data_IF_310513632047
#
_entry.id   IF_310513632047
#
_cell.length_a   1.000
_cell.length_b   1.000
_cell.length_c   1.000
_cell.angle_alpha   90.00
_cell.angle_beta   90.00
_cell.angle_gamma   90.00
#
_symmetry.space_group_name_H-M   'P 1'
#
loop_
_entity.id
_entity.type
_entity.pdbx_description
1 polymer ?
#
# COMPACT_ATOMS: atom_id res chain seq x y z
N UNK A 1 11.81 -29.65 -2.97
CA UNK A 1 12.71 -28.74 -2.81
C UNK A 1 11.54 -27.59 -1.59
N UNK A 2 12.51 -27.22 -0.17
CA UNK A 2 12.17 -26.76 0.71
C UNK A 2 12.11 -25.29 0.57
N UNK A 3 11.36 -25.00 1.39
CA UNK A 3 11.44 -23.16 1.66
C UNK A 3 12.41 -22.68 1.61
N UNK A 4 14.12 -22.82 2.24
CA UNK A 4 15.54 -22.40 1.93
C UNK A 4 15.74 -22.70 0.17
N UNK A 5 15.59 -23.73 0.25
CA UNK A 5 15.83 -23.77 -1.55
C UNK A 5 15.54 -22.70 -2.30
N UNK A 6 14.05 -22.49 -2.15
CA UNK A 6 12.81 -22.13 -2.64
C UNK A 6 13.71 -20.19 -2.35
N UNK A 7 13.91 -19.82 -1.56
CA UNK A 7 14.26 -18.67 -1.29
C UNK A 7 16.07 -18.49 -2.08
N UNK A 8 16.50 -19.30 -2.09
CA UNK A 8 17.64 -19.54 -2.60
C UNK A 8 17.94 -19.49 -4.48
N UNK A 9 17.03 -19.95 -4.40
CA UNK A 9 16.67 -20.21 -5.84
C UNK A 9 15.77 -18.83 -6.92
N UNK A 10 14.86 -17.96 -6.30
CA UNK A 10 14.16 -17.43 -6.81
C UNK A 10 15.84 -16.17 -6.82
N UNK A 11 16.14 -15.73 -7.86
CA UNK A 11 16.81 -14.21 -7.97
C UNK A 11 16.21 -13.62 -8.58
N UNK A 12 16.05 -11.97 -8.28
CA UNK A 12 15.66 -11.31 -9.36
C UNK A 12 17.09 -11.25 -10.39
N UNK A 13 16.56 -10.68 -11.89
CA UNK A 13 17.33 -10.27 -12.97
C UNK A 13 17.73 -9.36 -12.28
N UNK A 14 19.00 -8.75 -13.51
CA UNK A 14 19.48 -7.39 -13.90
C UNK A 14 17.82 -6.89 -14.82
N UNK A 15 17.45 -5.52 -14.57
CA UNK A 15 16.43 -4.93 -15.49
C UNK A 15 17.80 -4.64 -16.37
N UNK A 16 16.61 -5.02 -18.07
CA UNK A 16 17.74 -5.22 -19.18
C UNK A 16 16.78 -3.68 -19.64
N UNK A 17 17.68 -2.97 -19.90
CA UNK A 17 16.91 -1.45 -20.31
C UNK A 17 16.49 -0.63 -21.55
N UNK A 18 15.41 -0.38 -21.98
CA UNK A 18 15.30 0.32 -23.45
C UNK A 18 15.56 1.32 -23.66
N UNK A 19 15.98 1.74 -25.10
CA UNK A 19 16.41 3.02 -25.13
C UNK A 19 15.45 4.31 -24.91
N UNK A 20 14.30 4.62 -24.76
CA UNK A 20 13.41 5.00 -24.49
C UNK A 20 12.59 5.06 -23.08
N UNK A 21 13.25 5.59 -22.00
CA UNK A 21 12.87 5.82 -20.65
C UNK A 21 11.84 6.80 -20.91
N UNK A 22 10.18 6.52 -21.02
CA UNK A 22 8.72 7.23 -19.91
C UNK A 22 8.96 7.38 -18.76
N UNK A 23 9.13 8.53 -18.46
CA UNK A 23 8.82 8.36 -16.91
C UNK A 23 6.66 8.87 -16.98
N UNK A 24 5.93 7.85 -16.89
CA UNK A 24 4.98 7.83 -17.20
C UNK A 24 4.84 9.16 -15.94
N UNK A 25 3.73 10.16 -16.45
CA UNK A 25 3.05 10.82 -15.35
C UNK A 25 2.12 10.71 -14.46
N UNK A 26 2.59 10.31 -13.26
CA UNK A 26 2.69 9.76 -12.07
C UNK A 26 1.16 10.86 -11.59
N UNK A 27 -0.34 9.82 -11.57
CA UNK A 27 -1.39 9.86 -11.24
C UNK A 27 -0.91 10.70 -9.86
N UNK A 28 -1.47 12.09 -9.23
CA UNK A 28 -0.67 12.96 -8.46
C UNK A 28 -1.09 12.34 -7.30
N UNK A 29 -0.35 12.47 -6.13
CA UNK A 29 -0.89 11.06 -5.11
C UNK A 29 -1.41 11.93 -3.93
N UNK A 30 -2.31 11.21 -3.13
CA UNK A 30 -2.51 12.15 -1.78
C UNK A 30 -1.66 11.89 -0.86
N UNK A 31 -1.49 13.25 -0.46
CA UNK A 31 -0.62 13.54 0.47
C UNK A 31 -1.53 14.28 1.77
N UNK A 32 -1.43 13.18 3.10
CA UNK A 32 -1.60 13.65 4.22
C UNK A 32 -1.31 15.47 4.71
N UNK A 33 -2.23 15.99 5.00
CA UNK A 33 -1.76 17.59 5.11
C UNK A 33 -1.44 17.44 6.63
N UNK A 34 -1.29 16.48 7.69
CA UNK A 34 -0.47 16.26 9.02
C UNK A 34 1.51 15.95 8.09
N UNK A 35 1.87 16.98 9.26
CA UNK A 35 3.62 16.71 9.30
C UNK A 35 3.87 15.29 9.94
N UNK A 36 4.04 14.46 8.91
CA UNK A 36 4.96 13.04 9.16
C UNK A 36 6.00 13.85 10.15
N UNK A 37 5.52 13.04 11.49
CA UNK A 37 6.90 13.21 12.08
C UNK A 37 8.33 12.42 11.70
N UNK A 38 9.41 12.31 12.50
CA UNK A 38 10.80 12.19 12.16
C UNK A 38 10.60 10.53 11.96
N UNK A 39 10.92 10.17 10.99
CA UNK A 39 11.36 9.32 10.07
C UNK A 39 11.87 7.99 11.17
N UNK A 40 11.78 7.50 11.54
CA UNK A 40 12.73 6.48 12.45
C UNK A 40 13.03 4.70 12.19
N UNK A 41 13.85 4.29 12.73
CA UNK A 41 14.20 2.96 12.36
C UNK A 41 13.34 1.81 13.09
N UNK A 42 13.18 0.82 12.43
CA UNK A 42 12.38 -0.17 12.46
C UNK A 42 13.66 -1.76 12.79
N UNK A 43 14.24 -1.45 13.97
CA UNK A 43 15.22 -2.22 14.74
C UNK A 43 14.83 -3.56 14.35
N UNK A 44 13.62 -4.05 14.79
CA UNK A 44 13.23 -5.75 15.47
C UNK A 44 12.77 -6.16 13.78
N UNK A 45 13.08 -5.68 12.63
CA UNK A 45 12.34 -6.64 11.97
C UNK A 45 13.36 -7.61 11.39
N UNK A 46 14.57 -7.57 11.42
CA UNK A 46 15.15 -8.79 10.82
C UNK A 46 14.38 -10.39 11.97
N UNK A 47 14.25 -10.01 13.53
CA UNK A 47 14.65 -10.97 13.88
C UNK A 47 13.13 -11.68 13.81
N UNK A 48 12.33 -10.60 13.60
CA UNK A 48 10.89 -10.59 13.59
C UNK A 48 10.42 -11.84 12.16
N UNK A 49 11.51 -11.37 11.58
CA UNK A 49 11.22 -12.14 10.46
C UNK A 49 12.15 -13.62 10.47
N UNK A 50 12.80 -13.79 11.13
CA UNK A 50 13.82 -15.15 11.20
C UNK A 50 12.55 -15.72 12.08
N UNK A 51 12.02 -14.88 13.64
CA UNK A 51 10.84 -16.05 14.40
C UNK A 51 9.73 -16.31 13.46
N UNK A 52 9.80 -15.43 12.58
CA UNK A 52 7.96 -16.35 11.73
C UNK A 52 8.74 -17.48 10.99
N UNK A 53 9.86 -17.35 9.97
CA UNK A 53 10.25 -17.77 8.92
C UNK A 53 10.98 -19.26 9.28
N UNK A 54 11.82 -19.33 10.28
CA UNK A 54 13.34 -20.14 10.32
C UNK A 54 12.43 -21.94 11.22
N UNK A 55 11.54 -21.63 11.67
CA UNK A 55 10.53 -22.54 11.87
C UNK A 55 10.43 -23.52 10.80
N UNK A 56 9.88 -22.95 10.04
CA UNK A 56 9.66 -23.77 8.29
C UNK A 56 10.30 -23.89 7.82
N UNK A 57 11.97 -23.14 7.61
CA UNK A 57 12.72 -23.73 6.40
C UNK A 57 13.22 -24.73 5.71
N UNK A 58 13.00 -25.59 6.73
CA UNK A 58 13.36 -27.17 6.19
C UNK A 58 12.22 -28.48 6.61
N UNK A 59 11.04 -27.86 7.31
CA UNK A 59 10.25 -28.86 7.26
C UNK A 59 9.06 -28.97 6.24
N UNK A 60 8.82 -29.68 5.25
CA UNK A 60 7.96 -29.91 4.23
C UNK A 60 7.51 -31.62 3.87
N UNK A 61 6.06 -31.20 3.39
CA UNK A 61 5.79 -32.64 3.05
C UNK A 61 6.67 -32.63 1.06
N UNK A 62 6.37 -34.21 0.43
CA UNK A 62 6.81 -34.27 -0.64
C UNK A 62 6.24 -33.46 -1.39
N UNK A 63 4.04 -33.06 -1.33
CA UNK A 63 3.60 -32.53 -2.52
C UNK A 63 3.95 -31.29 -2.03
N UNK A 64 4.07 -30.14 -0.90
CA UNK A 64 4.87 -29.13 -0.63
C UNK A 64 6.07 -28.56 -1.49
N UNK A 65 6.84 -30.04 -1.69
CA UNK A 65 8.09 -29.85 -2.05
C UNK A 65 7.75 -29.98 -3.60
N UNK A 66 6.95 -30.27 -3.99
CA UNK A 66 7.02 -30.28 -5.30
C UNK A 66 6.38 -29.10 -6.20
N UNK A 67 5.41 -28.50 -5.30
CA UNK A 67 4.73 -27.40 -5.65
C UNK A 67 5.46 -26.18 -5.11
N UNK A 68 6.11 -26.17 -4.63
CA UNK A 68 7.63 -24.96 -4.75
C UNK A 68 8.37 -25.11 -6.11
N UNK A 69 8.96 -26.46 -6.06
CA UNK A 69 9.61 -26.58 -7.33
C UNK A 69 8.96 -26.12 -8.47
N UNK A 70 7.74 -26.17 -9.15
CA UNK A 70 6.78 -26.08 -10.38
C UNK A 70 7.03 -24.70 -9.97
N UNK A 71 6.81 -23.89 -9.28
CA UNK A 71 6.59 -22.53 -8.91
C UNK A 71 7.93 -21.71 -9.01
N UNK A 72 9.26 -22.54 -8.86
CA UNK A 72 10.18 -21.65 -9.31
C UNK A 72 10.24 -22.04 -10.99
N UNK A 73 10.16 -22.83 -11.25
CA UNK A 73 10.41 -22.99 -12.54
C UNK A 73 9.51 -22.54 -13.25
N UNK A 74 7.88 -21.66 -13.02
CA UNK A 74 6.55 -21.07 -13.78
C UNK A 74 7.39 -19.66 -13.71
N UNK A 75 7.91 -19.51 -12.73
CA UNK A 75 8.78 -17.79 -12.46
C UNK A 75 9.91 -17.97 -13.06
N UNK A 76 10.84 -18.67 -13.46
CA UNK A 76 11.78 -18.96 -13.89
C UNK A 76 11.43 -18.08 -15.21
N UNK A 77 10.85 -19.16 -16.00
CA UNK A 77 10.08 -18.91 -17.19
C UNK A 77 9.82 -17.71 -17.95
N UNK A 78 8.83 -17.01 -16.26
CA UNK A 78 8.31 -15.61 -17.13
C UNK A 78 9.19 -14.68 -16.41
N UNK A 79 10.41 -14.80 -15.62
CA UNK A 79 11.63 -13.79 -16.05
C UNK A 79 12.29 -13.63 -17.31
N UNK A 80 12.54 -14.29 -18.00
CA UNK A 80 13.07 -14.60 -19.14
C UNK A 80 12.39 -13.56 -20.22
N UNK A 81 10.86 -13.51 -20.26
CA UNK A 81 10.39 -12.52 -21.03
C UNK A 81 9.83 -11.35 -20.42
N UNK A 82 10.34 -11.09 -19.42
CA UNK A 82 9.71 -9.69 -18.81
C UNK A 82 10.87 -8.94 -18.09
N UNK A 83 11.95 -9.64 -17.98
CA UNK A 83 13.20 -8.76 -17.48
C UNK A 83 13.36 -7.81 -18.27
N UNK A 84 13.11 -7.17 -19.38
CA UNK A 84 12.91 -5.91 -20.33
C UNK A 84 12.07 -4.86 -19.95
N UNK A 85 12.59 -3.84 -19.12
CA UNK A 85 11.86 -3.01 -18.68
C UNK A 85 11.83 -1.35 -19.22
N UNK A 86 10.97 -0.54 -19.57
CA UNK A 86 11.04 0.97 -20.27
C UNK A 86 10.30 1.83 -19.45
N UNK A 87 9.45 1.52 -18.38
CA UNK A 87 8.31 2.21 -18.07
C UNK A 87 8.30 1.37 -16.37
N UNK A 88 7.87 2.18 -15.40
CA UNK A 88 6.73 2.15 -14.41
C UNK A 88 6.13 0.51 -14.64
N UNK A 89 5.15 0.52 -15.16
CA UNK A 89 3.87 -0.61 -15.51
C UNK A 89 4.50 -2.17 -15.44
N UNK A 90 6.19 -1.83 -16.29
CA UNK A 90 7.06 -3.36 -16.43
C UNK A 90 7.71 -3.07 -15.13
N UNK A 91 8.38 -2.54 -14.59
CA UNK A 91 8.86 -2.78 -13.37
C UNK A 91 7.76 -3.41 -12.47
N UNK A 92 6.53 -2.99 -12.38
CA UNK A 92 5.43 -3.94 -11.54
C UNK A 92 5.42 -4.88 -12.00
N UNK A 93 4.44 -5.28 -13.13
CA UNK A 93 4.96 -6.56 -13.73
C UNK A 93 6.05 -7.63 -13.07
N UNK A 94 7.18 -7.09 -13.20
CA UNK A 94 8.21 -8.03 -13.01
C UNK A 94 8.07 -8.33 -11.51
N UNK A 95 8.12 -6.56 -10.69
CA UNK A 95 7.88 -7.25 -9.64
C UNK A 95 6.86 -7.63 -8.32
N UNK A 96 5.73 -8.10 -9.26
CA UNK A 96 4.78 -8.83 -9.16
C UNK A 96 5.29 -10.59 -9.47
N UNK A 97 6.39 -10.82 -10.45
CA UNK A 97 6.19 -12.27 -10.66
C UNK A 97 7.58 -12.40 -9.96
N UNK A 98 8.65 -11.51 -9.76
CA UNK A 98 9.88 -11.77 -8.49
C UNK A 98 9.56 -12.03 -6.98
N UNK A 99 8.16 -11.18 -6.99
CA UNK A 99 8.58 -10.69 -5.62
C UNK A 99 6.97 -11.10 -5.05
N UNK A 100 5.95 -10.82 -5.79
CA UNK A 100 4.71 -11.43 -4.87
C UNK A 100 4.15 -12.76 -5.37
N UNK A 101 4.80 -13.54 -6.24
CA UNK A 101 3.80 -14.32 -6.71
C UNK A 101 5.04 -15.66 -6.03
N UNK A 102 6.28 -15.46 -5.65
CA UNK A 102 6.69 -16.81 -4.55
C UNK A 102 6.32 -16.16 -3.05
N UNK A 103 6.30 -14.86 -2.58
CA UNK A 103 5.48 -14.89 -1.33
C UNK A 103 3.96 -15.39 -1.13
N UNK A 104 3.74 -15.18 -2.52
CA UNK A 104 1.95 -15.97 -2.21
C UNK A 104 2.08 -17.42 -2.52
N UNK A 105 2.97 -17.70 -2.87
CA UNK A 105 3.10 -19.55 -2.72
C UNK A 105 4.03 -20.02 -1.47
N UNK A 106 4.92 -18.87 -0.72
CA UNK A 106 4.91 -19.61 0.40
C UNK A 106 4.06 -19.40 1.87
N UNK A 107 2.71 -18.04 1.77
CA UNK A 107 1.59 -17.75 2.35
C UNK A 107 0.72 -18.89 1.89
N UNK A 108 0.53 -19.47 0.71
CA UNK A 108 -0.50 -20.42 0.71
C UNK A 108 -0.04 -21.95 1.16
N UNK A 109 1.62 -21.93 0.82
CA UNK A 109 2.57 -23.62 1.46
C UNK A 109 2.36 -23.83 2.59
N UNK A 110 2.76 -23.06 3.49
CA UNK A 110 3.73 -22.68 4.65
C UNK A 110 2.08 -22.33 6.13
N UNK A 111 1.71 -21.34 5.20
CA UNK A 111 1.11 -20.51 6.36
C UNK A 111 -0.58 -20.94 5.59
N UNK A 112 -1.11 -21.51 5.06
CA UNK A 112 -2.21 -22.29 4.23
C UNK A 112 -3.21 -20.74 4.25
N UNK A 113 -2.18 -19.81 4.20
CA UNK A 113 -3.38 -18.31 3.67
C UNK A 113 -3.79 -18.33 2.26
N UNK A 114 -5.08 -17.92 1.57
CA UNK A 114 -5.59 -17.78 0.86
C UNK A 114 -5.56 -15.88 0.34
N UNK A 115 -4.55 -15.47 -0.49
CA UNK A 115 -4.23 -14.00 -0.50
C UNK A 115 -3.79 -13.84 -2.16
N UNK A 116 -3.82 -12.83 -2.58
CA UNK A 116 -3.41 -12.28 -3.92
C UNK A 116 -2.94 -10.72 -3.62
N UNK A 117 -2.49 -10.68 -5.27
CA UNK A 117 -1.60 -9.20 -5.16
C UNK A 117 -2.64 -8.87 -6.41
N UNK A 118 -3.06 -7.25 -6.18
CA UNK A 118 -3.48 -6.42 -7.79
C UNK A 118 -3.68 -5.14 -7.49
N UNK A 119 -3.99 -4.74 -8.59
CA UNK A 119 -4.13 -3.32 -8.41
C UNK A 119 -5.44 -2.61 -7.73
N UNK A 120 -4.95 -0.92 -7.19
CA UNK A 120 -5.87 0.07 -6.66
C UNK A 120 -6.92 -0.30 -6.81
N UNK A 121 -7.66 -1.13 -7.68
CA UNK A 121 -9.33 -0.92 -8.48
C UNK A 121 -9.94 -2.49 -7.45
N UNK A 122 -9.12 -3.04 -6.91
CA UNK A 122 -9.64 -4.66 -6.77
C UNK A 122 -10.47 -4.46 -5.15
N UNK A 123 -10.34 -3.25 -4.76
CA UNK A 123 -10.88 -3.85 -2.98
C UNK A 123 -11.03 -1.90 -3.13
N UNK A 124 -11.81 -1.53 -2.22
CA UNK A 124 -12.28 0.20 -2.03
C UNK A 124 -11.12 0.90 -1.23
N UNK A 125 -10.06 1.30 -2.11
CA UNK A 125 -8.82 1.84 -0.98
C UNK A 125 -8.78 3.55 -1.85
N UNK A 126 -8.69 3.94 -0.59
CA UNK A 126 -8.36 5.47 -0.93
C UNK A 126 -6.67 5.64 -1.75
N UNK A 127 -6.90 6.92 -2.73
CA UNK A 127 -5.69 6.80 -3.48
C UNK A 127 -5.50 6.34 -4.90
N UNK A 128 -4.40 5.61 -5.62
CA UNK A 128 -3.82 4.95 -6.26
C UNK A 128 -2.34 3.83 -6.18
N UNK A 129 -2.66 3.24 -4.81
CA UNK A 129 -1.34 2.24 -4.75
C UNK A 129 -0.85 1.23 -5.59
N UNK A 130 -0.06 1.37 -6.06
CA UNK A 130 0.42 0.28 -7.64
C UNK A 130 -0.18 -0.86 -7.35
N UNK A 131 0.11 -1.75 -5.68
CA UNK A 131 -0.51 -3.43 -5.93
C UNK A 131 -0.94 -3.10 -4.53
N UNK A 132 -1.77 -3.97 -4.38
CA UNK A 132 -2.53 -4.35 -2.85
C UNK A 132 -2.78 -5.54 -2.61
N UNK A 133 -2.38 -6.09 -1.22
CA UNK A 133 -2.34 -7.27 -0.85
C UNK A 133 -3.67 -7.44 -0.29
N UNK A 134 -4.67 -8.42 -0.57
CA UNK A 134 -5.75 -8.70 0.37
C UNK A 134 -5.79 -10.29 0.63
N UNK A 135 -6.63 -10.81 1.36
CA UNK A 135 -7.32 -11.88 1.54
C UNK A 135 -8.82 -12.45 1.10
N UNK A 136 -8.94 -13.71 1.08
CA UNK A 136 -10.31 -14.32 0.54
C UNK A 136 -10.89 -14.65 1.71
N UNK A 137 -12.62 -14.07 1.81
CA UNK A 137 -13.22 -14.74 2.92
C UNK A 137 -14.09 -15.66 2.67
N UNK A 138 -14.56 -16.13 1.38
CA UNK A 138 -14.79 -17.19 1.35
C UNK A 138 -14.29 -17.80 -0.01
N UNK A 139 -14.09 -19.10 0.00
CA UNK A 139 -13.26 -20.23 -1.15
C UNK A 139 -14.16 -20.11 -2.39
N UNK A 140 -15.69 -19.94 -1.99
CA UNK A 140 -16.36 -20.54 -2.95
C UNK A 140 -16.68 -18.91 -3.88
N UNK A 141 -17.44 -18.21 -3.15
CA UNK A 141 -17.79 -16.77 -3.73
C UNK A 141 -16.52 -15.90 -4.05
N UNK A 142 -15.30 -15.88 -4.08
CA UNK A 142 -14.06 -15.14 -3.85
C UNK A 142 -14.07 -13.67 -3.77
N UNK A 143 -14.93 -13.94 -2.63
CA UNK A 143 -15.16 -12.41 -1.48
C UNK A 143 -13.61 -11.97 -1.35
N UNK A 144 -13.01 -10.72 -1.47
CA UNK A 144 -12.18 -10.31 -1.48
C UNK A 144 -12.46 -9.61 0.57
N UNK A 145 -11.06 -9.79 1.10
CA UNK A 145 -11.33 -8.95 2.33
C UNK A 145 -10.44 -7.33 1.56
N UNK A 146 -10.83 -6.41 2.72
CA UNK A 146 -10.17 -5.39 3.03
C UNK A 146 -8.40 -5.46 2.31
N UNK A 147 -7.93 -4.50 2.14
CA UNK A 147 -6.44 -4.17 1.92
C UNK A 147 -6.12 -4.23 3.23
N UNK A 148 -4.78 -5.13 3.29
CA UNK A 148 -4.39 -5.31 4.23
C UNK A 148 -2.81 -4.90 4.42
N UNK A 149 -2.03 -4.66 3.21
CA UNK A 149 -0.95 -3.98 3.12
C UNK A 149 -0.98 -3.67 1.80
N UNK A 150 0.10 -2.06 1.05
CA UNK A 150 -0.01 -1.49 -0.07
C UNK A 150 1.44 -1.50 -0.51
N UNK A 151 1.55 -2.13 -2.01
CA UNK A 151 3.02 -1.60 -2.23
C UNK A 151 3.06 -0.76 -2.83
N UNK A 152 4.17 0.54 -2.77
CA UNK A 152 4.37 1.36 -3.90
C UNK A 152 6.03 1.14 -4.71
N UNK A 153 5.50 0.93 -6.07
CA UNK A 153 6.62 0.36 -7.30
C UNK A 153 7.37 1.83 -7.70
N UNK A 154 8.50 2.20 -7.41
CA UNK A 154 8.99 3.28 -8.87
C UNK A 154 10.02 1.96 -9.12
N UNK A 155 10.47 2.72 -10.59
CA UNK A 155 11.58 2.23 -11.15
C UNK A 155 12.92 2.79 -10.66
N UNK A 156 13.91 1.70 -11.06
CA UNK A 156 15.70 2.04 -10.52
C UNK A 156 15.81 3.46 -10.52
N UNK A 157 15.72 3.95 -11.57
CA UNK A 157 15.98 5.52 -12.59
C UNK A 157 15.06 6.44 -12.16
N UNK A 158 13.89 6.27 -12.05
CA UNK A 158 12.67 7.43 -11.42
C UNK A 158 12.96 7.70 -9.79
N UNK A 159 13.70 6.39 -8.90
CA UNK A 159 13.69 7.05 -7.76
C UNK A 159 14.90 6.28 -7.38
N UNK A 160 16.10 6.64 -6.91
CA UNK A 160 17.40 6.59 -6.45
C UNK A 160 17.19 6.88 -5.03
N UNK A 161 17.18 5.49 -4.07
CA UNK A 161 17.54 5.45 -2.89
C UNK A 161 18.65 5.99 -1.93
N UNK A 162 18.64 7.06 -1.41
CA UNK A 162 19.97 7.84 -0.82
C UNK A 162 20.20 6.53 0.15
N UNK A 163 21.85 6.37 0.82
CA UNK A 163 22.20 5.27 1.44
C UNK A 163 21.94 5.40 2.87
N UNK A 164 21.63 6.80 3.32
CA UNK A 164 20.99 6.46 4.57
C UNK A 164 19.40 7.21 4.48
N UNK A 165 18.20 7.00 4.73
CA UNK A 165 17.32 6.84 3.92
C UNK A 165 16.49 8.09 4.69
N UNK A 166 17.32 7.69 6.18
CA UNK A 166 16.23 8.06 7.37
C UNK A 166 17.15 9.47 7.77
N UNK A 167 17.96 9.82 7.61
CA UNK A 167 19.01 11.01 7.88
C UNK A 167 18.40 12.32 6.50
N UNK A 168 18.49 11.21 5.56
CA UNK A 168 17.78 12.08 4.25
C UNK A 168 16.68 12.57 4.26
N UNK A 169 15.07 11.60 4.04
CA UNK A 169 14.04 12.18 4.54
C UNK A 169 13.78 13.19 5.76
N UNK A 170 14.75 12.71 6.91
CA UNK A 170 14.32 14.27 7.94
C UNK A 170 15.17 15.39 8.23
N UNK A 171 15.71 15.75 7.32
CA UNK A 171 16.41 16.64 6.85
C UNK A 171 15.86 17.35 5.80
N UNK A 172 15.35 16.67 4.96
CA UNK A 172 14.61 17.31 3.33
C UNK A 172 13.09 17.09 3.48
N UNK A 173 12.52 16.88 4.43
CA UNK A 173 11.33 16.77 4.54
C UNK A 173 10.41 18.05 4.19
N UNK A 174 10.95 19.43 4.74
CA UNK A 174 10.97 20.51 3.55
C UNK A 174 10.47 20.38 2.36
N UNK A 175 11.10 19.77 1.84
CA UNK A 175 11.45 20.44 0.24
C UNK A 175 10.22 19.15 -0.80
N UNK A 176 8.84 19.75 -0.76
CA UNK A 176 8.00 19.11 -1.43
C UNK A 176 8.66 18.58 -2.88
N UNK A 177 9.64 19.07 -3.71
CA UNK A 177 10.05 18.63 -4.61
C UNK A 177 11.04 17.00 -4.52
N UNK A 178 11.57 16.72 -3.55
CA UNK A 178 12.12 15.53 -3.07
C UNK A 178 11.52 14.10 -3.40
N UNK A 179 12.10 13.19 -4.02
CA UNK A 179 11.23 12.59 -4.32
C UNK A 179 11.23 11.55 -3.59
N UNK A 180 12.34 11.06 -2.71
CA UNK A 180 12.25 10.33 -1.33
C UNK A 180 11.45 10.70 -0.54
N UNK A 181 11.13 11.77 -0.02
CA UNK A 181 10.15 12.36 0.60
C UNK A 181 9.06 12.17 -0.04
N UNK A 182 8.35 12.83 -1.14
CA UNK A 182 7.43 12.58 -1.73
C UNK A 182 6.95 10.79 -1.76
N UNK A 183 7.73 9.78 -2.04
CA UNK A 183 7.32 8.77 -2.40
C UNK A 183 6.78 7.88 -0.65
N UNK A 184 7.74 8.25 0.41
CA UNK A 184 7.53 7.88 1.74
C UNK A 184 6.00 8.80 2.08
N UNK A 185 5.91 10.45 2.13
CA UNK A 185 4.76 10.61 2.42
C UNK A 185 3.42 10.36 1.38
N UNK A 186 3.37 10.02 0.31
CA UNK A 186 2.65 9.34 -0.37
C UNK A 186 2.23 8.01 0.41
N UNK A 187 3.03 7.42 0.28
CA UNK A 187 3.05 5.33 0.60
C UNK A 187 2.19 5.99 2.37
N UNK A 188 2.82 6.31 3.29
CA UNK A 188 1.80 6.96 4.20
C UNK A 188 0.42 7.30 4.24
N UNK A 189 0.39 8.45 3.36
CA UNK A 189 -0.78 8.92 2.87
C UNK A 189 -1.86 7.51 2.89
N UNK A 190 -1.42 6.81 1.69
CA UNK A 190 -2.19 5.82 1.40
C UNK A 190 -2.93 4.67 2.59
N UNK A 191 -1.74 4.78 3.48
CA UNK A 191 -1.66 3.73 5.11
C UNK A 191 -2.73 4.51 5.58
N UNK A 192 -2.51 5.56 5.60
CA UNK A 192 -3.61 6.56 6.69
C UNK A 192 -4.94 6.78 6.63
N UNK A 193 -5.45 6.96 5.01
CA UNK A 193 -7.07 6.59 4.40
C UNK A 193 -7.19 5.33 4.54
N UNK A 194 -6.32 4.44 4.35
CA UNK A 194 -7.04 3.09 4.00
C UNK A 194 -6.91 2.10 5.40
N UNK A 195 -6.44 3.10 6.44
CA UNK A 195 -6.34 2.00 8.17
C UNK A 195 -5.35 0.94 8.16
N UNK A 196 -4.34 1.42 7.23
CA UNK A 196 -3.53 0.10 7.61
C UNK A 196 -2.29 0.27 8.25
N UNK A 197 -1.60 -0.40 9.18
CA UNK A 197 -0.63 -0.26 9.64
C UNK A 197 1.03 -0.55 8.82
N UNK A 198 0.75 -0.96 7.70
CA UNK A 198 1.85 -1.45 6.90
C UNK A 198 2.13 -1.03 5.38
N UNK A 199 2.86 -0.63 4.94
CA UNK A 199 3.21 -0.10 3.38
C UNK A 199 4.64 -0.77 3.21
N UNK A 200 4.76 -1.20 1.70
CA UNK A 200 6.38 -0.86 1.08
C UNK A 200 6.54 0.11 0.33
N UNK A 201 7.49 0.45 -0.15
CA UNK A 201 8.46 1.20 -1.08
C UNK A 201 9.18 0.17 -1.67
N UNK A 202 9.05 -0.12 -2.97
CA UNK A 202 9.83 -0.91 -4.26
C UNK A 202 10.12 -0.55 -4.55
N UNK A 203 11.71 0.14 -5.25
CA UNK A 203 12.32 0.84 -6.47
C UNK A 203 12.75 -0.52 -7.59
N UNK A 204 12.31 -2.26 -7.17
CA UNK A 204 12.86 -3.07 -7.83
C UNK A 204 14.20 -2.95 -6.94
N UNK A 205 15.36 -2.43 -6.80
CA UNK A 205 16.65 -3.12 -6.53
C UNK A 205 16.40 -2.93 -5.22
N UNK A 206 15.82 -2.41 -4.06
CA UNK A 206 15.60 -2.35 -2.70
C UNK A 206 14.26 -2.46 -2.59
N UNK A 207 13.40 -3.18 -1.56
CA UNK A 207 12.70 -2.96 -1.18
C UNK A 207 12.56 -2.55 0.59
N UNK A 208 11.73 -1.58 0.94
CA UNK A 208 11.49 -1.09 2.29
C UNK A 208 10.09 -1.32 2.44
N UNK A 209 9.96 -1.19 3.86
CA UNK A 209 9.12 -1.94 5.02
C UNK A 209 8.70 -0.80 6.08
N UNK A 210 7.54 -0.29 5.80
CA UNK A 210 6.77 0.50 6.52
C UNK A 210 5.94 0.24 7.48
N UNK A 211 5.81 0.89 9.10
CA UNK A 211 5.04 0.58 9.74
C UNK A 211 4.59 2.08 10.38
N UNK A 212 3.45 2.15 10.53
CA UNK A 212 2.95 3.25 11.36
C UNK A 212 2.54 2.69 13.37
N UNK A 213 3.22 3.92 13.82
CA UNK A 213 3.75 3.79 15.29
C UNK A 213 2.56 4.68 16.26
N UNK A 214 1.96 5.24 15.62
CA UNK A 214 1.02 6.71 16.35
C UNK A 214 0.08 6.91 15.20
N UNK A 215 -0.26 8.41 15.48
CA UNK A 215 -1.05 9.43 14.82
C UNK A 215 -0.47 10.30 13.74
N UNK A 216 1.31 10.01 14.03
CA UNK A 216 2.06 10.62 13.47
C UNK A 216 3.59 9.89 12.58
N UNK A 217 3.65 8.77 13.84
CA UNK A 217 4.74 7.97 13.34
C UNK A 217 4.89 7.07 12.61
N UNK A 218 5.80 6.77 11.84
CA UNK A 218 6.89 5.83 11.19
C UNK A 218 7.91 5.29 10.91
N UNK A 219 7.69 3.98 10.81
CA UNK A 219 9.33 3.55 10.89
C UNK A 219 9.45 2.73 9.57
N UNK A 220 10.61 2.73 9.56
CA UNK A 220 11.24 2.04 8.28
C UNK A 220 12.01 1.20 8.37
N UNK A 221 12.04 -0.24 7.54
CA UNK A 221 13.21 -0.80 7.88
C UNK A 221 14.66 -0.64 6.97
N UNK A 222 15.52 -1.53 7.35
CA UNK A 222 16.58 -1.60 6.64
C UNK A 222 16.30 -1.70 4.80
N UNK A 223 17.07 -1.47 4.21
CA UNK A 223 16.96 -2.11 2.50
C UNK A 223 17.08 -3.76 2.64
N UNK A 224 16.33 -4.01 2.27
CA UNK A 224 16.18 -5.61 1.57
C UNK A 224 16.18 -5.96 -0.20
N UNK A 225 17.93 -5.62 -0.20
CA UNK A 225 18.37 -5.90 -1.61
C UNK A 225 18.53 -6.76 -2.30
N UNK A 226 17.80 -6.81 -3.26
CA UNK A 226 17.37 -7.90 -4.63
C UNK A 226 18.45 -8.79 -4.60
N UNK A 227 19.48 -8.71 -4.48
CA UNK A 227 20.58 -9.29 -4.36
C UNK A 227 20.75 -10.20 -3.22
N UNK A 228 19.98 -9.47 -2.40
CA UNK A 228 19.94 -10.94 -0.88
C UNK A 228 18.84 -11.91 -0.66
N UNK A 229 19.50 -12.78 -0.50
CA UNK A 229 18.93 -14.45 -0.57
C UNK A 229 18.69 -15.07 0.71
N UNK A 230 17.80 -16.30 0.69
CA UNK A 230 17.28 -16.57 1.40
C UNK A 230 16.33 -15.47 3.02
N UNK A 231 16.35 -16.07 3.68
CA UNK A 231 16.09 -15.23 4.65
C UNK A 231 15.96 -13.94 5.38
N UNK A 232 16.82 -13.28 4.69
CA UNK A 232 17.80 -11.91 4.39
C UNK A 232 16.94 -11.23 3.41
N UNK A 233 16.54 -11.45 2.12
CA UNK A 233 15.98 -11.11 1.03
C UNK A 233 14.53 -10.51 1.12
N UNK A 234 14.39 -10.25 0.31
CA UNK A 234 12.99 -9.14 -0.10
C UNK A 234 11.67 -10.04 0.19
N UNK A 235 11.69 -11.38 -0.95
CA UNK A 235 10.62 -12.62 -0.55
C UNK A 235 10.28 -12.57 0.74
N UNK A 236 11.24 -12.73 1.62
CA UNK A 236 11.28 -13.51 3.28
C UNK A 236 10.50 -12.34 4.06
N UNK A 237 10.94 -10.85 3.68
CA UNK A 237 10.45 -9.79 4.19
C UNK A 237 9.17 -9.55 4.27
N UNK A 238 8.93 -9.74 2.70
CA UNK A 238 7.38 -9.33 1.98
C UNK A 238 6.38 -10.03 2.52
N UNK A 239 6.76 -11.66 2.34
CA UNK A 239 6.31 -12.95 3.18
C UNK A 239 5.88 -12.48 4.82
N UNK A 240 6.95 -12.49 5.33
CA UNK A 240 6.85 -11.91 6.69
C UNK A 240 5.61 -10.94 7.07
N UNK A 241 5.65 -9.16 6.13
CA UNK A 241 4.79 -8.60 7.00
C UNK A 241 3.55 -8.49 5.70
N UNK A 242 3.47 -9.07 4.94
CA UNK A 242 2.02 -10.00 4.54
C UNK A 242 1.00 -10.72 5.34
N UNK A 243 2.13 -11.59 6.44
CA UNK A 243 1.90 -12.91 6.88
C UNK A 243 1.43 -11.72 8.69
N UNK A 244 1.98 -10.58 8.74
CA UNK A 244 2.07 -10.16 10.36
C UNK A 244 0.75 -9.34 9.79
N UNK A 245 0.72 -8.50 8.98
CA UNK A 245 -0.66 -7.71 8.46
C UNK A 245 -1.98 -8.59 8.04
N UNK A 246 -1.76 -9.92 8.06
CA UNK A 246 -3.14 -10.73 8.29
C UNK A 246 -3.70 -10.81 9.69
N UNK A 247 -2.44 -11.51 10.61
CA UNK A 247 -2.33 -11.94 11.90
C UNK A 247 -2.72 -10.67 13.19
N UNK A 248 -2.08 -10.01 13.23
CA UNK A 248 -1.77 -8.85 13.88
C UNK A 248 -3.56 -7.77 13.62
N UNK A 249 -4.22 -7.59 14.37
CA UNK A 249 -5.75 -6.37 14.84
C UNK A 249 -5.06 -5.14 13.96
N UNK A 250 -5.91 -4.62 13.22
CA UNK A 250 -6.42 -3.06 12.85
C UNK A 250 -5.71 -2.51 13.36
N UNK A 251 -4.54 -1.12 13.27
CA UNK A 251 -4.69 -0.23 13.96
C UNK A 251 -5.89 0.64 13.98
N UNK A 252 -6.21 1.55 15.19
CA UNK A 252 -7.47 2.01 15.99
C UNK A 252 -7.25 3.52 15.48
N UNK A 253 -6.04 4.07 15.14
CA UNK A 253 -5.63 5.24 14.82
C UNK A 253 -6.42 5.85 13.65
N UNK A 254 -7.30 5.81 13.18
CA UNK A 254 -7.70 6.59 12.17
C UNK A 254 -8.87 6.90 12.13
N UNK A 255 -8.80 8.24 10.99
CA UNK A 255 -10.25 8.86 10.82
C UNK A 255 -11.23 8.01 10.16
N UNK A 256 -11.12 6.48 9.94
CA UNK A 256 -11.81 6.22 9.35
C UNK A 256 -12.39 4.74 10.26
N UNK A 257 -13.96 4.56 10.59
CA UNK A 257 -14.63 3.68 11.28
C UNK A 257 -14.75 2.44 10.49
N UNK A 258 -14.84 1.59 10.80
CA UNK A 258 -15.22 0.33 10.16
C UNK A 258 -16.77 0.74 9.90
N UNK A 259 -17.05 0.49 8.80
CA UNK A 259 -18.57 0.22 8.21
C UNK A 259 -18.73 -0.88 8.01
N UNK A 260 -19.96 -1.67 7.18
CA UNK A 260 -20.19 -2.59 6.41
C UNK A 260 -19.29 -3.14 5.60
N UNK A 261 -19.25 -4.39 4.91
CA UNK A 261 -18.32 -4.75 3.88
C UNK A 261 -18.64 -3.85 2.67
N UNK A 262 -17.34 -3.37 2.41
CA UNK A 262 -17.31 -2.37 0.74
C UNK A 262 -17.67 -0.60 1.31
N UNK A 263 -17.78 -0.47 2.73
CA UNK A 263 -18.09 0.81 3.10
C UNK A 263 -16.89 1.07 3.94
N UNK A 264 -16.43 2.27 4.09
CA UNK A 264 -15.86 3.20 4.85
C UNK A 264 -16.30 3.87 5.46
N UNK A 265 -16.41 4.47 6.92
CA UNK A 265 -17.07 5.49 7.40
C UNK A 265 -16.06 7.05 7.70
N UNK A 266 -16.13 7.77 6.79
CA UNK A 266 -15.27 9.17 7.67
C UNK A 266 -15.59 9.56 8.61
N UNK A 267 -14.84 9.74 10.06
CA UNK A 267 -14.97 10.66 10.59
C UNK A 267 -14.24 11.56 11.00
N UNK A 268 -14.73 12.89 11.11
CA UNK A 268 -14.29 14.23 11.36
C UNK A 268 -14.39 14.83 12.56
N UNK A 269 -13.84 14.59 13.61
CA UNK A 269 -14.28 14.94 14.83
C UNK A 269 -13.79 16.18 15.09
N UNK A 270 -12.89 17.13 14.14
CA UNK A 270 -12.23 18.17 15.12
C UNK A 270 -12.60 19.44 13.94
N UNK A 271 -13.55 19.04 12.91
CA UNK A 271 -14.21 20.12 11.92
C UNK A 271 -15.52 20.31 12.48
N UNK A 272 -15.18 21.81 12.72
CA UNK A 272 -16.09 22.76 13.33
C UNK A 272 -16.82 23.91 12.69
N UNK A 273 -16.74 22.44 10.87
CA UNK A 273 -18.20 23.77 10.14
C UNK A 273 -19.13 23.17 9.82
N UNK A 274 -20.12 24.20 9.68
CA UNK A 274 -21.80 24.15 9.35
C UNK A 274 -21.82 23.74 7.79
N UNK A 275 -21.84 22.50 7.61
CA UNK A 275 -22.59 22.08 6.44
C UNK A 275 -23.93 22.71 5.82
N UNK A 276 -24.14 23.56 5.12
CA UNK A 276 -25.55 23.85 4.61
C UNK A 276 -26.11 23.36 3.45
N UNK A 277 -27.23 22.12 3.83
CA UNK A 277 -27.18 21.25 2.93
C UNK A 277 -28.79 21.35 2.32
N UNK A 278 -29.62 22.14 3.25
CA UNK A 278 -30.76 22.75 2.68
C UNK A 278 -30.93 23.44 3.04
N UNK A 279 -31.82 24.82 2.27
CA UNK A 279 -32.33 26.01 2.57
C UNK A 279 -31.94 26.17 4.43
N UNK A 280 -32.74 25.32 4.69
CA UNK A 280 -33.44 25.21 5.89
C UNK A 280 -32.81 24.74 7.48
N UNK A 281 -31.54 24.22 7.00
CA UNK A 281 -30.91 23.06 7.96
C UNK A 281 -29.82 23.04 7.93
N UNK A 282 -28.61 23.53 9.04
CA UNK A 282 -27.23 23.79 9.37
C UNK A 282 -27.19 22.73 10.88
N UNK A 283 -26.43 21.71 10.16
CA UNK A 283 -25.85 20.17 11.13
C UNK A 283 -24.57 20.66 11.41
N UNK A 284 -23.81 20.13 12.15
CA UNK A 284 -22.54 20.24 12.65
C UNK A 284 -22.11 18.97 12.26
N UNK A 285 -20.88 19.20 11.39
CA UNK A 285 -20.12 17.81 11.11
C UNK A 285 -19.36 16.85 11.54
N UNK A 286 -19.45 17.26 13.06
CA UNK A 286 -19.31 16.23 14.24
C UNK A 286 -20.28 15.87 14.54
N UNK A 287 -21.64 16.04 14.25
CA UNK A 287 -23.04 14.64 13.81
C UNK A 287 -22.90 14.03 13.13
N UNK A 288 -22.33 13.97 11.92
CA UNK A 288 -22.51 13.56 10.45
C UNK A 288 -21.01 12.27 10.64
N UNK A 289 -21.38 11.33 9.97
CA UNK A 289 -20.38 10.46 9.70
C UNK A 289 -20.42 10.48 7.77
N UNK A 290 -19.30 9.94 6.93
CA UNK A 290 -19.87 9.95 5.83
C UNK A 290 -19.15 8.42 5.22
N UNK A 291 -20.14 8.05 4.79
CA UNK A 291 -20.41 6.22 4.38
C UNK A 291 -20.16 6.54 2.68
N UNK A 292 -18.60 5.89 2.64
CA UNK A 292 -17.98 5.83 1.05
C UNK A 292 -18.38 4.31 0.66
N UNK A 293 -19.54 4.21 -0.60
CA UNK A 293 -19.48 3.08 -1.29
C UNK A 293 -18.41 2.69 -2.44
N UNK A 294 -18.23 3.42 -3.36
CA UNK A 294 -17.46 3.55 -4.41
C UNK A 294 -16.24 4.27 -4.69
N UNK A 295 -15.03 3.81 -4.84
CA UNK A 295 -13.61 4.83 -5.65
C UNK A 295 -13.87 4.70 -6.92
N UNK A 296 -14.06 5.94 -7.42
CA UNK A 296 -13.26 6.67 -8.93
C UNK A 296 -12.32 7.26 -9.43
N UNK A 297 -11.02 6.98 -9.78
CA UNK A 297 -9.95 7.74 -9.95
C UNK A 297 -10.56 8.43 -11.29
N UNK A 298 -10.48 10.06 -10.88
CA UNK A 298 -10.69 10.77 -11.76
C UNK A 298 -9.02 11.99 -12.55
N UNK A 299 -8.23 11.98 -12.95
CA UNK A 299 -7.40 12.87 -13.76
C UNK A 299 -6.53 13.57 -12.63
N UNK A 300 -6.84 13.88 -11.42
CA UNK A 300 -6.28 14.91 -10.23
C UNK A 300 -6.57 14.33 -8.80
N UNK A 301 -7.40 13.90 -9.03
CA UNK A 301 -8.15 13.14 -7.63
C UNK A 301 -9.19 11.72 -7.32
N UNK A 302 -8.25 11.40 -6.45
CA UNK A 302 -9.61 10.03 -5.67
C UNK A 302 -10.68 10.41 -5.50
N UNK A 303 -11.82 10.09 -6.48
CA UNK A 303 -13.14 10.84 -5.67
C UNK A 303 -13.70 9.30 -5.36
N UNK A 304 -14.59 9.33 -4.51
CA UNK A 304 -15.09 8.50 -4.16
C UNK A 304 -16.61 9.00 -3.72
N UNK A 305 -17.53 7.89 -4.23
CA UNK A 305 -18.87 8.66 -3.73
C UNK A 305 -19.69 7.66 -2.18
N UNK A 306 -20.79 8.78 -1.74
CA UNK A 306 -20.98 7.87 -0.78
C UNK A 306 -22.40 8.65 -0.28
N UNK A 307 -22.18 8.85 0.70
CA UNK A 307 -23.76 9.28 1.90
C UNK A 307 -23.29 9.76 3.10
N UNK A 308 -24.17 10.62 3.10
CA UNK A 308 -23.36 11.88 4.59
C UNK A 308 -24.69 11.14 5.64
N UNK A 309 -24.54 10.41 6.36
CA UNK A 309 -25.31 9.90 7.72
C UNK A 309 -25.33 10.49 8.98
N UNK A 310 -26.57 10.19 9.84
CA UNK A 310 -26.35 10.84 10.98
C UNK A 310 -25.37 9.95 11.82
N UNK A 311 -24.53 10.63 12.81
CA UNK A 311 -23.70 10.19 14.02
C UNK A 311 -25.36 9.50 14.67
N UNK A 312 -24.92 8.52 16.24
CA UNK A 312 -25.91 7.96 17.03
C UNK A 312 -26.81 8.99 17.62
N UNK A 313 -28.17 9.59 18.00
CA UNK A 313 -29.14 10.61 18.51
C UNK A 313 -29.19 11.71 17.51
N UNK A 314 -28.48 12.32 16.41
CA UNK A 314 -28.86 12.83 15.29
C UNK A 314 -29.91 12.55 14.34
N UNK A 315 -31.07 13.14 14.15
CA UNK A 315 -32.28 12.77 13.19
C UNK A 315 -32.02 14.14 12.24
N UNK A 316 -31.30 13.17 10.84
CA UNK A 316 -31.44 14.20 10.02
C UNK A 316 -31.52 13.13 8.65
N UNK A 317 -32.50 13.57 7.83
CA UNK A 317 -32.65 12.84 6.21
C UNK A 317 -31.80 13.25 5.30
N UNK A 318 -30.07 13.07 4.54
CA UNK A 318 -30.24 12.84 3.72
C UNK A 318 -30.07 12.50 2.58
N UNK A 319 -30.98 13.02 1.09
CA UNK A 319 -30.99 11.77 0.06
C UNK A 319 -29.90 11.93 -1.18
N UNK A 320 -28.95 12.94 -1.41
CA UNK A 320 -28.03 13.54 -1.70
C UNK A 320 -26.71 12.62 -1.88
N UNK A 321 -25.75 12.60 -3.14
CA UNK A 321 -24.98 11.63 -3.42
C UNK A 321 -23.65 12.01 -2.36
N UNK A 322 -22.68 12.15 -1.66
CA UNK A 322 -22.17 12.28 -1.14
C UNK A 322 -21.24 12.12 -2.28
N UNK A 323 -20.16 13.36 -2.34
CA UNK A 323 -19.10 12.81 -2.84
C UNK A 323 -17.34 13.42 -2.48
N UNK A 324 -16.43 12.37 -1.94
CA UNK A 324 -15.17 12.94 -1.47
C UNK A 324 -14.05 12.85 -1.99
N UNK A 325 -13.33 13.52 -2.67
CA UNK A 325 -12.27 14.17 -3.20
C UNK A 325 -10.95 14.22 -2.67
N UNK A 326 -10.38 13.37 -2.66
CA UNK A 326 -8.72 13.57 -2.27
C UNK A 326 -8.13 14.04 -3.27
N UNK A 327 -7.24 15.15 -3.35
CA UNK A 327 -6.29 15.76 -4.28
C UNK A 327 -4.96 15.62 -4.02
N UNK A 328 -4.22 15.59 -4.59
CA UNK A 328 -2.54 15.79 -4.06
C UNK A 328 -2.21 17.54 -4.72
N UNK A 329 -2.07 18.07 -3.33
CA UNK A 329 -2.18 19.65 -3.24
C UNK A 329 -0.40 19.48 -3.88
N UNK A 330 0.27 18.88 -3.65
CA UNK A 330 1.90 19.08 -3.86
C UNK A 330 2.68 19.64 -4.91
N UNK A 331 1.46 20.08 -6.17
CA UNK A 331 1.57 20.60 -7.26
C UNK A 331 0.67 21.77 -7.09
N UNK A 332 1.12 23.04 -7.43
CA UNK A 332 0.70 24.20 -6.96
C UNK A 332 -0.97 24.40 -7.62
N UNK A 333 -0.37 23.78 -8.98
CA UNK A 333 -1.81 24.05 -10.29
C UNK A 333 -2.79 22.71 -9.72
N UNK A 334 -2.54 22.45 -8.73
CA UNK A 334 -3.37 21.13 -8.14
C UNK A 334 -4.42 21.63 -7.26
N UNK A 335 -3.88 22.61 -6.54
CA UNK A 335 -4.15 23.35 -5.11
C UNK A 335 -5.13 24.03 -5.81
N UNK A 336 -4.32 25.10 -7.09
CA UNK A 336 -5.28 25.94 -7.16
C UNK A 336 -6.20 25.47 -8.22
N UNK A 337 -6.59 23.95 -8.59
CA UNK A 337 -7.57 23.03 -9.39
C UNK A 337 -8.62 22.64 -7.95
N UNK A 338 -8.14 22.19 -7.13
CA UNK A 338 -9.02 22.23 -5.87
C UNK A 338 -10.05 23.12 -5.08
N UNK A 339 -8.74 24.31 -4.81
CA UNK A 339 -9.56 25.85 -4.40
C UNK A 339 -10.75 26.44 -5.32
N UNK A 340 -10.27 26.32 -6.80
CA UNK A 340 -11.28 26.68 -7.91
C UNK A 340 -12.10 25.74 -7.80
N UNK A 341 -12.55 24.13 -7.51
CA UNK A 341 -13.46 23.17 -7.41
C UNK A 341 -14.30 23.49 -6.00
N UNK A 342 -13.96 24.01 -4.92
CA UNK A 342 -14.11 24.61 -3.31
C UNK A 342 -14.82 25.62 -3.58
N UNK A 343 -14.36 26.42 -4.58
CA UNK A 343 -15.57 27.84 -4.62
C UNK A 343 -16.99 28.11 -5.30
N UNK A 344 -16.49 27.05 -6.68
CA UNK A 344 -17.57 26.72 -7.69
C UNK A 344 -19.05 26.06 -7.06
#
# INVERSE_FOLDING_TARGET
MNLSQFLERITPPEIQKTVEHSTTKTTVPAYPREYLADLTPWVEIDEEIEKLLDPHLKHFTTLQSQRFLRTAEVIEDKIDTKSICGNESEVVALGGVIYEDPTLAILREVFSIRCDFTNHRATNNIGDPDRVFFTYNDQITKDRSRAKFLMEYKTPWALRMPTNVITHFNSERGDQKNKVVKAISQLYGYMTFNNLVHGGLCNYEALYLLRRTGDTGLQISRPFLYGQKGIRGPIAALTYICHYSITKESFHYSPVERGPPGVHAFILDDLEVEGTWDEDSNVLWQNMKLRLHCAVSKNIASVMSGEVVPRQRTRFRYQKRAYFKVYDITQPSNLEAADAEIKS
#
